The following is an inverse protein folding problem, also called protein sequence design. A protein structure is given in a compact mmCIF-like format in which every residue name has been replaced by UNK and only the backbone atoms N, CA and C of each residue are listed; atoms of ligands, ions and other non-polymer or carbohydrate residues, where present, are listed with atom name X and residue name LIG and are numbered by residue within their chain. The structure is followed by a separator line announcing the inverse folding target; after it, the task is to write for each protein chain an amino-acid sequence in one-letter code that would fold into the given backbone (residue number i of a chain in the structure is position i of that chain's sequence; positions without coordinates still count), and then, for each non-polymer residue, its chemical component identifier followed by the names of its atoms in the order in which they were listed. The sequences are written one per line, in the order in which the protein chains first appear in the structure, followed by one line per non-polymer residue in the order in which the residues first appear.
data_IF_576550894149
#
_entry.id   IF_576550894149
#
_cell.length_a   1.000
_cell.length_b   1.000
_cell.length_c   1.000
_cell.angle_alpha   90.00
_cell.angle_beta   90.00
_cell.angle_gamma   90.00
#
_symmetry.space_group_name_H-M   'P 1'
#
loop_
_entity.id
_entity.type
_entity.pdbx_description
1 polymer ?
#
# COMPACT_ATOMS: atom_id res chain seq x y z
N UNK A 1 -25.42 5.81 32.50
CA UNK A 1 -24.52 4.95 32.01
C UNK A 1 -24.54 4.75 30.59
N UNK A 2 -24.21 5.75 29.82
CA UNK A 2 -23.90 5.98 28.28
C UNK A 2 -23.12 4.96 27.87
N UNK A 3 -24.01 4.08 26.40
CA UNK A 3 -22.90 2.92 25.84
C UNK A 3 -21.97 3.89 25.00
N UNK A 4 -20.63 3.41 25.76
CA UNK A 4 -19.48 3.54 25.27
C UNK A 4 -19.27 3.35 24.02
N UNK A 5 -20.22 3.92 22.53
CA UNK A 5 -19.96 3.48 21.06
C UNK A 5 -18.47 3.25 20.48
N UNK A 6 -17.64 2.10 20.84
CA UNK A 6 -16.23 2.19 20.12
C UNK A 6 -16.46 1.82 18.94
N UNK A 7 -16.32 2.27 17.57
CA UNK A 7 -16.60 2.20 16.67
C UNK A 7 -15.41 1.61 15.98
N UNK A 8 -14.94 0.27 16.11
CA UNK A 8 -14.36 0.13 15.19
C UNK A 8 -14.24 0.12 13.59
N UNK A 9 -14.04 1.37 13.04
CA UNK A 9 -13.12 1.46 12.17
C UNK A 9 -12.40 0.59 11.17
N UNK A 10 -13.21 -1.13 10.67
CA UNK A 10 -12.12 -1.47 9.70
C UNK A 10 -11.39 -1.06 8.68
N UNK A 11 -10.42 -0.17 9.00
CA UNK A 11 -9.51 0.42 7.81
C UNK A 11 -9.43 0.03 6.67
N UNK A 12 -10.27 0.40 5.54
CA UNK A 12 -9.41 0.04 3.92
C UNK A 12 -8.52 1.24 3.92
N UNK A 13 -7.39 0.38 4.05
CA UNK A 13 -5.90 1.26 3.93
C UNK A 13 -5.41 0.34 2.41
N UNK A 14 -4.71 1.30 1.58
CA UNK A 14 -4.31 0.60 0.82
C UNK A 14 -3.48 2.02 -0.56
N UNK A 15 -2.61 2.10 0.04
CA UNK A 15 -1.67 3.21 -0.51
C UNK A 15 -0.86 3.32 -1.89
N UNK A 16 -0.48 4.45 -2.03
CA UNK A 16 0.91 5.30 -2.79
C UNK A 16 0.60 6.77 -3.32
N UNK A 17 1.02 7.06 -3.09
CA UNK A 17 2.11 8.41 -2.87
C UNK A 17 2.38 9.29 -3.74
N UNK A 18 2.68 10.65 -3.54
CA UNK A 18 3.04 11.42 -4.75
C UNK A 18 4.10 12.76 -3.91
N UNK A 19 4.82 13.99 -4.29
CA UNK A 19 5.65 14.66 -3.82
C UNK A 19 4.77 16.16 -4.36
N UNK A 20 5.29 17.16 -3.42
CA UNK A 20 4.83 18.02 -4.15
C UNK A 20 5.83 19.11 -5.17
N UNK A 21 5.50 19.81 -6.45
CA UNK A 21 6.55 20.85 -6.47
C UNK A 21 6.51 22.15 -6.28
N UNK A 22 7.53 22.54 -5.71
CA UNK A 22 7.86 24.13 -5.38
C UNK A 22 7.78 25.18 -6.64
N UNK A 23 8.12 26.10 -6.62
CA UNK A 23 7.70 27.15 -7.86
C UNK A 23 8.60 27.42 -8.28
N UNK A 24 9.28 27.08 -9.41
CA UNK A 24 10.68 27.51 -10.61
C UNK A 24 10.75 29.30 -10.27
N UNK A 25 11.92 29.74 -10.46
CA UNK A 25 13.04 30.62 -9.96
C UNK A 25 12.63 31.30 -11.52
N UNK A 26 12.28 32.31 -12.04
CA UNK A 26 12.39 33.34 -13.10
C UNK A 26 14.46 33.21 -13.25
N UNK A 27 14.55 33.07 -14.28
CA UNK A 27 16.41 33.15 -14.74
C UNK A 27 16.38 34.07 -16.39
N UNK A 28 16.51 35.14 -16.23
CA UNK A 28 17.36 35.92 -17.26
C UNK A 28 18.00 35.27 -18.62
N UNK A 29 17.92 35.40 -19.87
CA UNK A 29 18.57 34.92 -20.59
C UNK A 29 19.91 34.90 -21.36
N UNK A 30 20.90 34.80 -21.27
CA UNK A 30 21.94 35.05 -22.00
C UNK A 30 21.97 34.59 -23.33
N UNK A 31 22.57 35.18 -24.22
CA UNK A 31 22.98 35.73 -25.66
C UNK A 31 23.71 34.46 -26.22
N UNK A 32 23.13 33.94 -27.22
CA UNK A 32 23.29 32.57 -27.83
C UNK A 32 25.17 32.32 -28.66
N UNK A 33 25.49 31.34 -28.13
CA UNK A 33 26.80 31.08 -28.59
C UNK A 33 26.52 29.82 -29.63
N UNK A 34 27.14 29.90 -30.63
CA UNK A 34 26.91 29.20 -32.04
C UNK A 34 27.09 27.85 -31.49
N UNK A 35 26.10 27.14 -31.66
CA UNK A 35 26.51 25.53 -31.02
C UNK A 35 27.17 24.54 -32.65
N UNK A 36 28.58 24.09 -31.96
CA UNK A 36 28.98 22.79 -32.50
C UNK A 36 28.67 21.61 -32.21
N UNK A 37 27.59 21.06 -32.99
CA UNK A 37 27.09 19.81 -32.64
C UNK A 37 28.04 18.95 -32.61
N UNK A 38 28.16 18.10 -30.99
CA UNK A 38 29.07 16.75 -30.80
C UNK A 38 28.10 15.76 -31.17
N UNK A 39 28.79 14.90 -31.71
CA UNK A 39 29.25 13.55 -32.44
C UNK A 39 27.36 13.16 -31.19
N UNK A 40 26.38 12.05 -31.91
CA UNK A 40 25.71 11.62 -30.89
C UNK A 40 26.01 10.60 -29.99
N UNK A 41 26.06 11.01 -28.90
CA UNK A 41 26.05 9.71 -28.13
C UNK A 41 25.51 7.89 -28.38
N UNK A 42 26.37 7.39 -27.90
CA UNK A 42 26.43 5.84 -27.89
C UNK A 42 24.90 5.71 -27.61
N UNK A 43 24.23 4.69 -28.39
CA UNK A 43 22.52 4.11 -27.94
C UNK A 43 23.04 3.68 -26.76
N UNK A 44 22.29 4.22 -25.54
CA UNK A 44 22.48 3.21 -24.19
C UNK A 44 22.20 1.88 -24.79
N UNK A 45 22.43 0.77 -24.27
CA UNK A 45 21.89 -0.67 -24.99
C UNK A 45 20.43 -0.42 -24.14
N UNK A 46 19.43 -1.08 -25.17
CA UNK A 46 17.90 -0.92 -24.93
C UNK A 46 17.71 -1.46 -23.24
N UNK A 47 17.08 -0.88 -22.14
CA UNK A 47 17.27 -1.28 -20.96
C UNK A 47 16.43 -2.14 -21.11
N UNK A 48 16.78 -3.55 -20.43
CA UNK A 48 15.53 -4.89 -20.52
C UNK A 48 14.34 -4.40 -19.25
N UNK A 49 13.16 -4.89 -20.34
CA UNK A 49 11.91 -4.68 -19.14
C UNK A 49 12.37 -5.29 -17.94
N UNK A 50 11.72 -4.61 -16.66
CA UNK A 50 12.02 -5.18 -15.57
C UNK A 50 10.49 -6.01 -14.63
N UNK A 51 10.57 -7.07 -14.99
CA UNK A 51 9.15 -8.05 -14.54
C UNK A 51 9.68 -8.78 -12.82
N UNK A 52 8.66 -9.15 -11.98
CA UNK A 52 8.63 -9.91 -10.89
C UNK A 52 8.92 -11.28 -11.12
N UNK A 53 9.94 -12.01 -10.41
CA UNK A 53 11.01 -12.86 -10.55
C UNK A 53 10.76 -13.78 -9.32
N UNK A 54 11.35 -15.04 -9.64
CA UNK A 54 11.90 -15.70 -8.55
C UNK A 54 12.78 -15.29 -7.33
N UNK A 55 12.14 -15.26 -5.59
CA UNK A 55 13.69 -14.69 -5.08
C UNK A 55 12.85 -14.86 -3.67
N UNK A 56 14.21 -14.48 -2.64
CA UNK A 56 13.52 -14.67 -1.21
C UNK A 56 14.32 -13.59 -0.14
N UNK A 57 13.38 -12.75 -0.32
CA UNK A 57 13.84 -11.26 0.50
C UNK A 57 13.38 -11.21 1.92
N UNK A 58 13.87 -10.65 3.23
CA UNK A 58 12.96 -10.02 4.58
C UNK A 58 13.14 -8.53 4.29
N UNK A 59 11.97 -8.21 5.16
CA UNK A 59 11.77 -6.92 4.93
C UNK A 59 11.25 -6.61 6.08
N UNK A 60 11.70 -5.13 6.75
CA UNK A 60 11.28 -4.38 7.67
C UNK A 60 9.38 -3.60 6.70
N UNK A 61 8.55 -3.81 7.02
CA UNK A 61 7.21 -2.62 6.97
C UNK A 61 7.00 -2.07 8.35
N UNK A 62 7.21 -0.60 8.22
CA UNK A 62 6.78 0.06 9.29
C UNK A 62 5.89 0.61 8.76
N UNK A 63 4.92 0.56 9.40
CA UNK A 63 3.28 0.76 9.10
C UNK A 63 2.39 2.17 10.36
N UNK A 64 2.05 2.63 9.89
CA UNK A 64 1.57 4.27 10.89
C UNK A 64 0.42 4.22 10.37
N UNK A 65 -0.91 4.13 11.13
CA UNK A 65 -2.59 4.84 11.00
C UNK A 65 -2.70 5.91 11.76
N UNK A 66 -2.80 7.12 11.62
CA UNK A 66 -3.91 8.24 12.28
C UNK A 66 -5.20 7.86 11.47
N UNK A 67 -6.21 7.43 12.74
CA UNK A 67 -7.65 7.93 12.91
C UNK A 67 -8.15 8.97 13.35
N UNK A 68 -8.87 9.93 12.95
CA UNK A 68 -9.71 10.98 13.28
C UNK A 68 -11.46 11.10 13.31
N UNK A 69 -12.10 10.82 13.75
CA UNK A 69 -13.62 10.91 13.58
C UNK A 69 -14.45 11.85 15.26
N UNK A 70 -15.63 12.14 14.18
CA UNK A 70 -16.29 13.44 15.03
C UNK A 70 -17.12 12.62 14.91
N UNK A 71 -17.62 12.81 16.46
CA UNK A 71 -19.16 12.34 17.33
C UNK A 71 -19.72 13.87 17.95
N UNK A 72 -20.60 14.06 16.93
CA UNK A 72 -21.40 15.30 17.77
C UNK A 72 -20.49 16.26 17.31
N UNK A 73 -20.28 16.91 18.53
CA UNK A 73 -18.97 18.02 18.63
C UNK A 73 -17.51 17.81 19.44
N UNK A 74 -17.74 16.24 19.55
CA UNK A 74 -16.26 15.87 20.10
C UNK A 74 -15.34 14.86 18.89
N UNK A 75 -14.33 15.51 18.67
CA UNK A 75 -13.29 15.08 18.16
C UNK A 75 -12.41 13.63 18.79
N UNK A 76 -12.44 12.49 18.22
CA UNK A 76 -11.52 11.45 18.80
C UNK A 76 -10.57 10.73 17.76
N UNK A 77 -9.06 11.18 18.64
CA UNK A 77 -8.01 10.58 17.15
C UNK A 77 -7.84 9.42 17.96
N UNK A 78 -7.31 8.83 17.21
CA UNK A 78 -6.27 7.40 17.51
C UNK A 78 -5.23 6.70 17.03
N UNK A 79 -3.97 6.76 17.40
CA UNK A 79 -3.05 6.70 16.42
C UNK A 79 -2.78 5.01 16.95
N UNK A 80 -2.40 3.98 15.25
CA UNK A 80 -1.82 3.20 15.75
C UNK A 80 -0.35 2.52 14.80
N UNK A 81 0.62 1.90 15.26
CA UNK A 81 1.43 2.11 14.24
C UNK A 81 2.23 0.60 14.86
N UNK A 82 3.47 -0.04 14.00
CA UNK A 82 3.66 -1.54 14.14
C UNK A 82 5.04 -1.40 13.13
N UNK A 83 5.92 -1.92 13.64
CA UNK A 83 7.36 -2.50 12.93
C UNK A 83 7.28 -4.04 12.86
N UNK A 84 7.00 -4.68 11.42
CA UNK A 84 6.74 -5.80 10.90
C UNK A 84 7.90 -6.27 9.88
N UNK A 85 8.40 -7.23 11.11
CA UNK A 85 9.66 -7.84 10.08
C UNK A 85 9.14 -9.14 9.10
N UNK A 86 9.55 -9.66 8.19
CA UNK A 86 8.51 -10.22 6.93
C UNK A 86 9.25 -10.96 6.09
N UNK A 87 8.65 -12.18 5.85
CA UNK A 87 10.50 -13.12 4.58
C UNK A 87 9.19 -13.09 3.40
N UNK A 88 9.26 -12.65 2.33
CA UNK A 88 8.60 -13.20 1.00
C UNK A 88 9.60 -13.86 0.02
N UNK A 89 8.88 -15.09 -0.17
CA UNK A 89 9.32 -16.51 -1.20
C UNK A 89 8.56 -16.30 -2.00
N UNK A 90 8.92 -16.06 -3.29
CA UNK A 90 8.65 -16.09 -4.63
C UNK A 90 9.19 -16.80 -5.02
N UNK A 91 8.50 -18.30 -5.25
CA UNK A 91 9.20 -19.55 -6.18
C UNK A 91 8.80 -19.74 -7.33
N UNK A 92 9.73 -20.36 -8.44
CA UNK A 92 9.86 -20.85 -9.26
C UNK A 92 8.99 -22.26 -9.99
N UNK A 93 8.71 -22.54 -10.86
CA UNK A 93 8.10 -22.07 -12.35
C UNK A 93 6.71 -21.41 -11.92
N UNK A 94 6.42 -19.97 -12.83
CA UNK A 94 5.28 -19.56 -12.51
C UNK A 94 4.05 -20.50 -13.40
N UNK A 95 2.77 -20.48 -12.89
CA UNK A 95 1.81 -21.23 -13.30
C UNK A 95 0.64 -20.17 -14.23
N UNK A 96 0.09 -20.32 -14.59
CA UNK A 96 -1.71 -19.60 -15.44
C UNK A 96 -1.58 -18.52 -14.42
N UNK A 97 -1.31 -18.43 -13.01
CA UNK A 97 -1.87 -17.29 -12.26
C UNK A 97 -0.81 -16.91 -11.79
N UNK A 98 0.33 -17.32 -11.91
CA UNK A 98 1.22 -16.72 -11.37
C UNK A 98 2.69 -17.05 -10.49
N UNK A 99 3.53 -16.42 -9.32
CA UNK A 99 4.09 -17.66 -9.21
C UNK A 99 4.23 -17.37 -7.82
N UNK A 100 4.32 -19.12 -7.50
CA UNK A 100 3.80 -19.36 -5.78
C UNK A 100 4.37 -18.58 -5.45
N UNK A 101 4.20 -18.26 -3.84
CA UNK A 101 4.50 -17.20 -3.00
C UNK A 101 3.99 -17.32 -1.62
N UNK A 102 5.00 -17.39 -0.59
CA UNK A 102 4.94 -17.34 0.64
C UNK A 102 5.08 -15.73 1.50
N UNK A 103 4.19 -15.51 2.24
CA UNK A 103 4.48 -14.00 3.03
C UNK A 103 4.66 -14.30 4.98
N UNK A 104 5.27 -14.41 5.39
CA UNK A 104 5.57 -15.10 6.68
C UNK A 104 6.15 -13.92 7.46
N UNK A 105 5.09 -13.17 8.53
CA UNK A 105 5.35 -12.58 9.56
C UNK A 105 6.08 -13.21 10.71
N UNK A 106 7.69 -12.92 10.79
CA UNK A 106 8.63 -13.23 11.08
C UNK A 106 8.53 -12.44 12.72
N UNK A 107 8.05 -11.04 12.77
CA UNK A 107 8.07 -10.69 14.15
C UNK A 107 7.21 -9.64 13.72
N UNK A 108 6.61 -8.72 14.78
CA UNK A 108 5.90 -7.57 14.47
C UNK A 108 6.25 -6.90 16.29
N UNK A 109 6.08 -5.54 16.17
CA UNK A 109 6.04 -4.90 17.55
C UNK A 109 5.86 -3.65 17.15
N UNK A 110 4.54 -3.08 18.12
CA UNK A 110 3.73 -2.36 18.27
C UNK A 110 4.71 -1.04 18.58
N UNK A 111 4.39 -0.19 17.77
CA UNK A 111 4.85 1.77 18.57
C UNK A 111 4.46 1.97 19.46
N UNK A 112 5.36 2.88 20.12
CA UNK A 112 4.51 3.59 21.09
C UNK A 112 3.34 4.37 21.18
N UNK A 113 2.53 4.03 21.99
CA UNK A 113 0.80 4.75 21.91
C UNK A 113 0.18 3.79 21.11
N UNK A 114 0.18 2.65 20.47
CA UNK A 114 -0.71 1.79 20.26
C UNK A 114 -1.00 1.35 21.03
N UNK A 115 -2.72 1.41 21.15
CA UNK A 115 -3.46 0.87 22.37
C UNK A 115 -3.29 -0.77 22.72
N UNK A 116 -3.19 -0.48 24.38
CA UNK A 116 -2.61 -2.30 24.80
C UNK A 116 -3.54 -3.13 24.18
N UNK A 117 -4.76 -3.48 24.10
CA UNK A 117 -5.83 -4.20 23.69
C UNK A 117 -4.70 -4.71 22.08
N UNK A 118 -4.33 -3.70 21.50
CA UNK A 118 -4.48 -4.06 20.23
C UNK A 118 -3.06 -4.50 19.95
N UNK A 119 -1.55 -3.84 20.72
CA UNK A 119 -0.68 -4.18 21.09
C UNK A 119 -0.36 -5.76 21.53
N UNK A 120 -1.42 -5.89 22.14
CA UNK A 120 -1.15 -7.42 23.00
C UNK A 120 -1.82 -8.60 21.81
N UNK A 121 -2.52 -8.27 21.10
CA UNK A 121 -2.94 -9.11 20.17
C UNK A 121 -2.12 -9.10 18.99
N UNK A 122 -1.03 -7.82 18.72
CA UNK A 122 -0.16 -8.19 17.79
C UNK A 122 1.01 -9.16 17.89
N UNK A 123 1.21 -9.49 19.42
CA UNK A 123 2.05 -10.67 19.87
C UNK A 123 2.13 -11.84 19.40
N UNK A 124 0.50 -12.09 19.14
CA UNK A 124 0.43 -13.58 18.62
C UNK A 124 0.75 -13.97 17.38
N UNK A 125 0.69 -12.73 16.72
CA UNK A 125 0.49 -13.24 15.01
C UNK A 125 1.93 -13.59 14.54
N UNK A 126 2.90 -13.58 15.53
CA UNK A 126 4.04 -14.28 14.77
C UNK A 126 3.91 -15.25 14.41
N UNK A 127 4.89 -16.03 13.61
CA UNK A 127 4.69 -17.40 12.26
C UNK A 127 3.61 -17.08 11.59
N UNK A 128 2.01 -16.30 11.46
CA UNK A 128 1.57 -16.01 10.59
C UNK A 128 1.63 -16.36 9.26
N UNK A 129 1.45 -17.05 8.44
CA UNK A 129 2.01 -17.26 6.78
C UNK A 129 0.49 -17.17 6.02
N UNK A 130 0.96 -16.16 5.12
CA UNK A 130 0.23 -16.35 3.96
C UNK A 130 0.62 -17.13 2.63
N UNK A 131 -0.05 -18.27 2.39
CA UNK A 131 0.35 -18.71 1.02
C UNK A 131 -0.75 -18.46 -0.01
N UNK A 132 0.12 -18.23 -1.50
CA UNK A 132 -1.04 -17.93 -2.79
C UNK A 132 0.16 -17.84 -3.88
N UNK A 133 -0.12 -16.88 -4.63
CA UNK A 133 0.57 -16.43 -6.01
C UNK A 133 0.51 -15.07 -6.20
N UNK A 134 2.14 -14.39 -6.64
CA UNK A 134 2.29 -13.06 -7.29
C UNK A 134 1.64 -13.05 -8.78
N UNK A 135 1.14 -12.46 -9.00
CA UNK A 135 0.80 -12.15 -10.26
C UNK A 135 1.58 -11.69 -11.07
N UNK A 136 1.90 -11.43 -12.45
CA UNK A 136 2.51 -11.09 -13.46
C UNK A 136 2.68 -9.59 -13.53
N UNK A 137 1.65 -8.62 -12.83
CA UNK A 137 1.61 -7.18 -12.31
C UNK A 137 1.67 -7.01 -10.71
N UNK A 138 1.86 -7.97 -10.13
CA UNK A 138 2.68 -7.62 -8.18
C UNK A 138 1.75 -7.66 -7.39
N UNK A 139 0.27 -7.95 -8.24
CA UNK A 139 -0.79 -8.86 -6.89
C UNK A 139 -0.43 -9.83 -6.44
N UNK A 140 -0.61 -10.31 -5.48
CA UNK A 140 -0.82 -11.15 -4.51
C UNK A 140 -2.06 -12.10 -4.32
N UNK A 141 -2.12 -12.77 -5.32
CA UNK A 141 -3.66 -13.05 -5.27
C UNK A 141 -3.92 -14.79 -4.46
N UNK A 142 -5.34 -14.88 -4.24
CA UNK A 142 -5.30 -16.47 -3.73
C UNK A 142 -4.57 -16.74 -2.66
N UNK A 143 -4.53 -15.70 -1.77
CA UNK A 143 -3.85 -15.81 -0.32
C UNK A 143 -4.34 -16.18 0.57
N UNK A 144 -3.98 -17.07 1.30
CA UNK A 144 -5.02 -17.94 2.34
C UNK A 144 -3.77 -17.98 3.36
N UNK A 145 -4.32 -16.91 4.58
CA UNK A 145 -3.36 -17.32 5.88
C UNK A 145 -3.29 -18.70 6.81
N UNK A 146 -2.53 -18.94 7.50
CA UNK A 146 -2.44 -20.08 7.91
C UNK A 146 -3.47 -20.19 8.98
N UNK A 147 -3.67 -18.98 9.71
CA UNK A 147 -4.88 -19.22 11.31
C UNK A 147 -5.64 -17.64 10.58
N UNK A 148 -7.03 -17.58 9.93
CA UNK A 148 -7.66 -16.67 9.64
C UNK A 148 -8.37 -15.68 10.42
N UNK A 149 -8.65 -16.66 11.88
CA UNK A 149 -8.81 -15.63 12.89
C UNK A 149 -7.80 -14.39 13.38
N UNK A 150 -7.09 -15.57 13.53
CA UNK A 150 -5.46 -14.43 14.16
C UNK A 150 -4.95 -13.45 12.62
N UNK A 151 -4.79 -13.14 11.76
CA UNK A 151 -5.44 -12.70 10.18
C UNK A 151 -6.02 -11.56 10.24
N UNK A 152 -7.80 -11.64 10.86
CA UNK A 152 -8.49 -10.99 10.87
C UNK A 152 -8.35 -9.71 12.05
N UNK A 153 -8.04 -11.12 13.33
CA UNK A 153 -7.95 -10.00 14.19
C UNK A 153 -6.68 -8.75 14.53
N UNK A 154 -5.59 -8.93 13.31
CA UNK A 154 -4.87 -7.63 12.99
C UNK A 154 -4.72 -7.24 11.76
N UNK A 155 -5.92 -7.32 10.72
CA UNK A 155 -6.00 -6.96 9.52
C UNK A 155 -5.54 -5.73 9.32
N UNK A 156 -6.11 -4.79 10.22
CA UNK A 156 -5.95 -3.25 10.49
C UNK A 156 -4.28 -2.95 10.43
N UNK A 157 -3.55 -3.44 11.11
CA UNK A 157 -2.20 -2.99 11.01
C UNK A 157 -1.15 -4.22 9.84
N UNK A 158 -1.74 -5.06 9.57
CA UNK A 158 -1.14 -5.73 8.09
C UNK A 158 -1.39 -5.20 7.38
N UNK A 159 -2.39 -4.40 6.81
CA UNK A 159 -2.92 -3.92 5.72
C UNK A 159 -3.19 -4.86 4.77
N UNK A 160 -3.25 -4.37 3.04
CA UNK A 160 -3.78 -5.47 2.57
C UNK A 160 -2.18 -5.79 1.81
N UNK A 161 -1.94 -6.97 2.18
CA UNK A 161 -0.70 -7.75 1.70
C UNK A 161 -1.08 -7.63 0.02
N UNK A 162 -1.81 -8.22 -0.51
CA UNK A 162 -2.39 -8.07 -2.26
C UNK A 162 -1.62 -6.80 -3.07
N UNK A 163 -1.47 -6.15 -2.40
CA UNK A 163 -0.45 -4.75 -3.07
C UNK A 163 0.61 -4.41 -1.84
N UNK A 164 1.23 -5.45 -1.41
CA UNK A 164 2.24 -5.18 -1.20
C UNK A 164 3.63 -4.67 -2.06
N UNK A 165 3.34 -5.48 -3.33
CA UNK A 165 3.98 -4.92 -4.34
C UNK A 165 3.51 -4.00 -5.25
N UNK A 166 4.44 -3.02 -5.29
CA UNK A 166 4.09 -1.92 -6.80
C UNK A 166 3.20 -2.89 -7.76
N UNK A 167 2.20 -1.80 -8.59
CA UNK A 167 1.61 -3.13 -9.50
C UNK A 167 2.27 -2.40 -10.61
N UNK A 168 2.66 -3.04 -11.33
CA UNK A 168 3.16 -3.14 -13.23
C UNK A 168 2.77 -3.12 -14.21
N UNK A 169 2.64 -2.81 -14.96
CA UNK A 169 1.98 -3.57 -16.54
C UNK A 169 2.87 -4.77 -16.66
N UNK A 170 1.89 -6.32 -17.35
CA UNK A 170 1.82 -7.36 -17.73
C UNK A 170 3.38 -7.82 -18.20
N UNK A 171 3.47 -6.87 -19.34
CA UNK A 171 4.65 -7.37 -20.02
C UNK A 171 6.07 -6.59 -19.51
N UNK A 172 6.12 -6.33 -18.32
CA UNK A 172 7.58 -5.24 -17.20
C UNK A 172 7.32 -3.90 -17.84
N UNK A 173 8.18 -2.73 -17.16
CA UNK A 173 8.28 -1.77 -16.94
C UNK A 173 10.08 -1.48 -17.57
N UNK A 174 10.04 -0.30 -18.10
CA UNK A 174 11.27 0.11 -18.68
C UNK A 174 11.34 1.68 -17.96
N UNK A 175 12.75 1.94 -17.87
CA UNK A 175 12.94 3.44 -17.67
C UNK A 175 12.14 4.59 -18.57
N UNK A 176 11.38 5.47 -18.18
CA UNK A 176 10.48 6.41 -18.35
C UNK A 176 9.26 6.28 -19.04
N UNK A 177 8.66 5.08 -18.75
CA UNK A 177 7.25 4.24 -19.04
C UNK A 177 6.23 5.35 -17.89
N UNK A 178 5.28 5.63 -18.63
CA UNK A 178 4.24 6.06 -17.84
C UNK A 178 3.08 4.79 -17.82
N UNK A 179 2.42 5.15 -17.30
CA UNK A 179 1.00 3.80 -17.39
C UNK A 179 -0.15 4.32 -16.35
N UNK A 180 -1.24 4.13 -16.78
CA UNK A 180 -2.73 4.32 -15.80
C UNK A 180 -3.40 2.93 -16.02
N UNK A 181 -3.45 2.78 -14.47
CA UNK A 181 -4.60 1.11 -13.83
C UNK A 181 -5.82 1.40 -13.31
N UNK A 182 -6.58 1.08 -13.55
CA UNK A 182 -8.16 0.93 -12.63
C UNK A 182 -8.23 -0.42 -11.65
N UNK A 183 -8.04 -0.52 -10.39
CA UNK A 183 -8.55 -1.19 -9.63
C UNK A 183 -9.22 -1.59 -9.06
N UNK A 184 -10.58 -2.83 -9.18
CA UNK A 184 -11.54 -3.03 -8.44
C UNK A 184 -11.16 -3.97 -7.34
N UNK A 185 -11.60 -3.87 -6.05
CA UNK A 185 -11.59 -4.66 -5.11
C UNK A 185 -12.44 -4.60 -4.23
N UNK A 186 -13.27 -5.95 -3.87
CA UNK A 186 -14.59 -5.95 -2.81
C UNK A 186 -13.79 -7.03 -2.04
N UNK A 187 -14.06 -6.59 -0.76
CA UNK A 187 -13.68 -7.67 0.90
C UNK A 187 -14.89 -7.88 1.48
N UNK A 188 -15.17 -9.13 1.80
CA UNK A 188 -16.37 -9.28 2.56
C UNK A 188 -15.53 -10.26 4.11
N UNK A 189 -16.31 -9.91 5.20
CA UNK A 189 -15.61 -10.42 6.24
C UNK A 189 -17.10 -10.48 7.21
N UNK A 190 -17.48 -11.99 7.82
CA UNK A 190 -18.54 -11.79 8.41
C UNK A 190 -19.87 -11.02 7.74
N UNK A 191 -20.34 -9.96 8.82
CA UNK A 191 -21.97 -9.71 8.22
C UNK A 191 -20.89 -7.90 7.28
N UNK A 192 -19.79 -8.22 6.95
CA UNK A 192 -19.59 -6.99 6.35
C UNK A 192 -19.08 -6.74 5.21
N UNK A 193 -19.57 -5.67 3.74
CA UNK A 193 -18.86 -5.57 2.47
C UNK A 193 -18.63 -4.69 2.62
N UNK A 194 -17.32 -4.32 1.92
CA UNK A 194 -16.69 -2.77 1.19
C UNK A 194 -16.10 -3.07 -0.23
N UNK A 195 -16.44 -2.50 -1.13
CA UNK A 195 -15.73 -2.10 -2.18
C UNK A 195 -14.81 -1.22 -2.60
N UNK A 196 -13.56 -0.98 -3.16
CA UNK A 196 -12.87 0.20 -3.23
C UNK A 196 -12.32 0.40 -4.53
N UNK A 197 -13.07 1.21 -5.39
CA UNK A 197 -12.43 1.54 -6.99
C UNK A 197 -11.36 2.73 -6.98
N UNK A 198 -10.52 2.06 -7.45
CA UNK A 198 -9.41 3.48 -7.66
C UNK A 198 -8.89 3.57 -8.94
N UNK A 199 -8.20 4.30 -9.14
CA UNK A 199 -7.49 4.74 -10.55
C UNK A 199 -6.15 5.02 -10.15
N UNK A 200 -4.82 4.65 -10.66
CA UNK A 200 -3.75 4.38 -10.80
C UNK A 200 -2.89 5.04 -11.51
N UNK A 201 -2.21 6.48 -11.71
CA UNK A 201 -1.11 6.86 -12.38
C UNK A 201 0.69 6.36 -12.01
N UNK A 202 0.81 6.04 -12.85
CA UNK A 202 2.52 5.83 -12.42
C UNK A 202 3.59 6.23 -13.61
N UNK A 203 4.57 6.51 -13.17
CA UNK A 203 5.92 6.61 -13.63
C UNK A 203 7.12 5.87 -13.45
N UNK A 204 8.10 5.44 -14.31
CA UNK A 204 9.07 4.40 -13.92
C UNK A 204 10.25 5.34 -14.47
N UNK A 205 11.16 5.83 -13.71
CA UNK A 205 12.41 6.05 -14.20
C UNK A 205 14.12 5.24 -13.59
N UNK A 206 14.68 5.37 -14.33
CA UNK A 206 16.00 4.79 -13.90
C UNK A 206 17.04 5.14 -12.70
N UNK A 207 16.77 3.96 -11.90
CA UNK A 207 17.72 4.39 -10.60
C UNK A 207 18.71 3.18 -10.29
N UNK A 208 19.52 4.31 -9.62
CA UNK A 208 20.70 3.25 -9.62
C UNK A 208 21.38 3.30 -7.92
N UNK A 209 21.70 2.55 -6.83
CA UNK A 209 21.96 2.63 -5.37
C UNK A 209 23.08 1.78 -5.20
N UNK A 210 23.82 2.05 -4.53
CA UNK A 210 25.17 1.20 -3.79
C UNK A 210 25.56 -0.34 -4.77
N UNK A 211 25.50 0.25 -6.17
CA UNK A 211 25.56 -0.85 -7.22
C UNK A 211 24.75 -1.95 -7.76
N UNK A 212 23.37 -1.07 -7.04
CA UNK A 212 22.08 -2.30 -7.49
C UNK A 212 21.14 -1.24 -8.17
N UNK A 213 20.71 -1.50 -9.97
CA UNK A 213 20.69 -0.95 -10.94
C UNK A 213 19.14 -1.44 -11.01
N UNK A 214 18.27 -0.66 -11.19
CA UNK A 214 16.89 -0.61 -11.27
C UNK A 214 15.77 -0.02 -11.63
N UNK A 215 14.58 0.48 -11.36
CA UNK A 215 13.51 1.26 -11.44
C UNK A 215 13.31 1.49 -10.05
N UNK A 216 12.89 3.49 -10.31
CA UNK A 216 11.94 4.07 -9.11
C UNK A 216 10.81 4.32 -10.01
N UNK A 217 9.65 3.91 -9.17
CA UNK A 217 8.59 3.88 -9.90
C UNK A 217 7.84 5.26 -8.68
N UNK A 218 7.28 5.89 -8.90
CA UNK A 218 5.88 6.95 -8.24
C UNK A 218 4.50 6.77 -8.65
N UNK A 219 3.97 6.70 -8.58
CA UNK A 219 2.29 6.61 -8.10
C UNK A 219 2.19 7.49 -7.65
N UNK A 220 0.49 7.28 -7.85
CA UNK A 220 -0.72 8.76 -7.73
C UNK A 220 -1.99 7.95 -7.89
N UNK A 221 -2.73 8.08 -7.07
CA UNK A 221 -3.65 7.36 -7.01
C UNK A 221 -5.07 8.37 -6.52
N UNK A 222 -6.16 7.92 -6.79
CA UNK A 222 -7.55 8.10 -6.55
C UNK A 222 -8.48 7.41 -6.46
N UNK A 223 -9.47 7.00 -5.69
CA UNK A 223 -10.33 6.30 -5.13
C UNK A 223 -11.66 6.60 -4.77
N UNK A 224 -12.94 6.02 -4.62
CA UNK A 224 -14.21 5.69 -3.94
C UNK A 224 -13.68 4.66 -3.35
N UNK A 225 -14.67 3.91 -1.74
CA UNK A 225 -14.84 2.86 -0.78
C UNK A 225 -16.21 3.14 -0.90
N UNK A 226 -17.38 2.62 -0.74
CA UNK A 226 -18.31 2.20 -0.18
C UNK A 226 -18.05 1.24 0.51
N UNK A 227 -19.10 0.89 1.52
CA UNK A 227 -19.33 -0.60 1.89
C UNK A 227 -20.15 -0.16 3.10
N UNK A 228 -21.21 -1.72 3.56
CA UNK A 228 -21.90 -1.92 4.54
C UNK A 228 -22.13 -2.84 5.65
N UNK A 229 -22.45 -3.23 6.60
CA UNK A 229 -22.43 -4.22 6.97
C UNK A 229 -23.10 -4.13 8.88
N UNK A 230 -22.68 -4.60 9.65
CA UNK A 230 -23.78 -4.27 11.28
C UNK A 230 -22.22 -4.47 11.96
N UNK A 231 -21.94 -3.56 13.03
CA UNK A 231 -21.13 -3.43 14.04
C UNK A 231 -22.54 -3.94 15.57
N UNK A 232 -21.83 -4.59 16.15
CA UNK A 232 -22.81 -5.41 17.76
C UNK A 232 -23.94 -5.53 17.43
N UNK A 233 -24.56 -5.91 16.14
CA UNK A 233 -25.88 -5.86 15.02
C UNK A 233 -26.79 -4.86 14.83
N UNK A 234 -25.43 -3.81 14.63
CA UNK A 234 -26.55 -2.44 14.35
C UNK A 234 -26.00 -2.47 12.98
N UNK A 235 -27.00 -1.92 11.74
CA UNK A 235 -26.41 -1.57 10.70
C UNK A 235 -25.52 -0.65 10.20
N UNK A 236 -24.71 -0.37 9.60
CA UNK A 236 -23.92 0.23 9.02
C UNK A 236 -24.05 0.87 7.47
N UNK A 237 -23.82 2.29 6.92
CA UNK A 237 -23.12 2.12 5.64
C UNK A 237 -21.47 2.90 5.64
N UNK A 238 -21.05 2.70 4.64
CA UNK A 238 -19.78 3.35 4.35
C UNK A 238 -19.53 3.73 3.02
N UNK A 239 -19.22 5.39 3.32
CA UNK A 239 -19.20 6.01 1.86
C UNK A 239 -17.89 6.69 1.95
N UNK A 240 -17.33 7.13 0.87
CA UNK A 240 -16.07 8.19 1.05
C UNK A 240 -15.05 8.33 -0.23
N UNK A 241 -13.69 8.72 -0.34
CA UNK A 241 -12.59 9.15 -1.14
C UNK A 241 -11.89 9.09 -0.68
N UNK A 242 -10.86 8.96 -1.08
CA UNK A 242 -8.98 8.64 -0.79
C UNK A 242 -8.12 9.01 -1.88
N UNK A 243 -6.91 9.59 -1.55
CA UNK A 243 -5.83 9.52 -2.37
C UNK A 243 -5.01 8.91 -1.43
N UNK A 244 -3.83 8.78 -2.81
CA UNK A 244 -2.90 7.80 -2.38
C UNK A 244 -1.42 8.42 -3.65
N UNK A 245 0.06 8.26 -2.57
CA UNK A 245 0.81 8.66 -2.95
C UNK A 245 1.90 7.91 -2.45
N UNK A 246 3.30 7.38 -3.91
CA UNK A 246 4.17 6.48 -3.55
C UNK A 246 5.50 5.92 -3.78
N UNK A 247 6.29 6.19 -3.86
CA UNK A 247 7.66 5.72 -4.32
C UNK A 247 8.07 4.35 -4.05
N UNK A 248 8.72 3.26 -5.36
CA UNK A 248 9.23 2.07 -5.16
C UNK A 248 10.09 1.92 -5.79
N UNK A 249 11.41 0.98 -5.43
CA UNK A 249 12.43 0.47 -6.00
C UNK A 249 12.51 -0.62 -6.19
N UNK A 250 12.35 -0.82 -7.77
CA UNK A 250 12.99 -2.63 -8.33
C UNK A 250 13.87 -2.57 -8.27
N UNK A 251 15.35 -3.45 -8.20
CA UNK A 251 16.16 -4.08 -8.81
C UNK A 251 15.96 -4.23 -10.37
N UNK A 252 16.86 -4.32 -11.15
CA UNK A 252 16.86 -4.36 -12.40
C UNK A 252 16.17 -6.45 -12.81
N UNK A 253 16.68 -7.12 -11.83
CA UNK A 253 15.78 -8.56 -11.28
C UNK A 253 14.21 -8.64 -11.10
N UNK A 254 13.35 -7.76 -11.06
CA UNK A 254 12.70 -7.36 -10.33
C UNK A 254 12.05 -7.61 -9.11
N UNK A 255 13.07 -7.84 -8.12
CA UNK A 255 13.46 -7.61 -6.68
C UNK A 255 13.00 -6.04 -6.30
N UNK A 256 11.48 -6.44 -5.37
CA UNK A 256 11.38 -5.52 -4.72
C UNK A 256 12.58 -4.78 -3.50
N UNK A 257 12.87 -4.15 -3.36
CA UNK A 257 14.36 -3.10 -3.00
C UNK A 257 13.61 -2.43 -1.60
N UNK A 258 12.81 -0.91 -2.40
CA UNK A 258 12.19 -0.33 -0.41
C UNK A 258 11.13 0.20 -1.10
N UNK A 259 10.00 1.08 -0.18
CA UNK A 259 9.16 1.68 -0.80
C UNK A 259 8.67 2.46 0.46
N UNK A 260 7.64 3.53 0.15
CA UNK A 260 6.62 4.81 0.54
C UNK A 260 5.89 4.59 0.29
N UNK A 261 4.80 4.59 0.83
CA UNK A 261 3.39 5.24 1.13
C UNK A 261 2.87 6.00 1.75
N UNK A 262 2.16 6.70 1.36
CA UNK A 262 1.01 7.92 2.07
C UNK A 262 -0.53 7.84 1.75
N UNK A 263 -1.12 7.62 2.19
CA UNK A 263 -2.55 7.19 2.12
C UNK A 263 -3.09 8.47 3.01
N UNK A 264 -4.35 9.03 2.23
CA UNK A 264 -5.45 9.79 3.16
C UNK A 264 -6.72 9.52 2.71
N UNK A 265 -7.46 9.11 3.28
CA UNK A 265 -8.89 8.77 3.15
C UNK A 265 -9.73 9.65 4.51
N UNK A 266 -11.02 10.42 3.50
CA UNK A 266 -12.22 10.35 3.99
C UNK A 266 -13.04 9.58 4.13
N UNK A 267 -13.74 9.62 5.31
CA UNK A 267 -15.11 8.15 4.77
C UNK A 267 -16.66 8.80 5.95
N UNK A 268 -17.15 8.96 5.47
CA UNK A 268 -18.44 8.58 6.33
C UNK A 268 -19.21 7.42 6.48
N UNK A 269 -19.57 7.41 8.14
CA UNK A 269 -20.47 6.10 8.41
C UNK A 269 -21.70 6.42 8.82
N UNK A 270 -22.83 6.17 8.23
CA UNK A 270 -23.79 6.36 8.80
C UNK A 270 -24.65 5.39 8.87
N UNK A 271 -25.36 5.16 10.18
CA UNK A 271 -25.74 4.93 11.29
C UNK A 271 -27.37 4.73 11.23
N UNK A 272 -27.93 4.34 9.90
CA UNK A 272 -29.62 4.30 9.18
C UNK A 272 -30.48 4.26 10.66
N UNK A 273 -30.47 3.13 11.73
CA UNK A 273 -31.00 3.00 12.93
C UNK A 273 -30.97 4.09 13.72
N UNK A 274 -30.11 4.72 13.88
CA UNK A 274 -30.22 5.59 14.73
C UNK A 274 -29.87 7.84 13.96
N UNK A 275 -29.95 7.31 12.88
CA UNK A 275 -29.74 8.73 11.96
C UNK A 275 -28.63 9.11 12.34
N UNK A 276 -27.44 8.77 12.77
CA UNK A 276 -26.36 9.12 12.77
C UNK A 276 -25.59 9.08 11.33
N UNK A 277 -24.65 10.32 11.19
CA UNK A 277 -23.64 10.41 10.78
C UNK A 277 -22.50 10.57 10.77
N UNK A 278 -21.16 9.71 10.68
CA UNK A 278 -19.74 9.74 11.73
C UNK A 278 -18.49 9.83 10.59
N UNK A 279 -18.54 11.36 10.28
CA UNK A 279 -17.41 11.56 9.22
C UNK A 279 -16.00 11.19 10.33
N UNK A 280 -15.30 10.40 9.33
CA UNK A 280 -13.90 9.98 9.61
C UNK A 280 -12.68 10.17 9.12
N UNK A 281 -11.58 10.66 9.40
CA UNK A 281 -10.49 11.24 8.22
C UNK A 281 -9.50 9.89 8.87
N UNK A 282 -8.56 9.07 8.24
CA UNK A 282 -7.72 8.75 7.92
C UNK A 282 -6.34 8.77 7.09
N UNK A 283 -5.33 8.42 8.12
CA UNK A 283 -4.09 8.76 7.08
C UNK A 283 -3.04 7.75 7.69
N UNK A 284 -2.58 7.20 6.63
CA UNK A 284 -1.93 5.93 6.84
C UNK A 284 -0.46 6.14 5.65
N UNK A 285 0.54 5.31 6.64
CA UNK A 285 1.79 5.58 5.63
C UNK A 285 2.13 4.51 5.77
N UNK A 286 3.54 4.13 5.22
CA UNK A 286 3.71 2.34 5.04
C UNK A 286 5.14 2.53 4.43
N UNK A 287 5.94 2.44 5.16
CA UNK A 287 7.53 2.36 4.58
C UNK A 287 8.19 0.54 4.71
N UNK A 288 8.51 0.22 3.51
CA UNK A 288 9.33 -0.52 3.15
C UNK A 288 10.45 -0.70 2.79
N UNK A 289 11.81 -1.72 3.47
CA UNK A 289 13.18 -1.28 3.28
C UNK A 289 13.45 -3.17 3.25
N UNK A 290 14.04 -3.81 2.53
CA UNK A 290 14.98 -4.84 2.57
C UNK A 290 15.85 -4.71 3.49
N UNK A 291 15.77 -6.20 4.44
CA UNK A 291 16.76 -6.39 5.20
C UNK A 291 17.92 -7.28 4.62
N UNK A 292 19.24 -7.01 5.28
CA UNK A 292 20.74 -7.86 4.85
C UNK A 292 20.59 -8.86 5.35
#
# INVERSE_FOLDING_TARGET
MTPRLLLVVTALASGCASGRAGPAATATPAPPSTPTTPPPPPAAPASASVHYGPGALRYLVHRQLNIQQTLGDQVQAQSLGARIFVTMAITGPADSVGYPTTFSIDSIVADSGTPAPIADNIVKVRKLVFAGRVARRGEFVNAAPSDSALAQSVAQLLGNFRDFLPRLPADGVKPGATWTDTVETTQKGGDATSSRRATIHATATAWERAGVSGLRVETSQSYHVTGSGKNAGQPYELSGEGTATGTAFLAADGRYMAGEVRDSTALTIRLPVQGVSVPVVQVARTAVSVLP
#
